data_IF_410705254676
#
_entry.id   IF_410705254676
#
_cell.length_a   1.000
_cell.length_b   1.000
_cell.length_c   1.000
_cell.angle_alpha   90.00
_cell.angle_beta   90.00
_cell.angle_gamma   90.00
#
_symmetry.space_group_name_H-M   'P 1'
#
loop_
_entity.id
_entity.type
_entity.pdbx_description
1 polymer ?
#
# COMPACT_ATOMS: atom_id res chain seq x y z
N UNK A 1 -15.17 10.85 14.08
CA UNK A 1 -16.19 10.08 14.17
C UNK A 1 -15.49 8.63 15.43
N UNK A 2 -16.34 8.71 16.34
CA UNK A 2 -16.12 7.84 17.30
C UNK A 2 -16.68 6.75 16.61
N UNK A 3 -15.47 5.51 17.06
CA UNK A 3 -15.38 3.67 16.60
C UNK A 3 -16.43 3.32 17.15
N UNK A 4 -17.86 3.86 17.18
CA UNK A 4 -18.57 2.83 17.59
C UNK A 4 -19.19 2.34 16.21
N UNK A 5 -19.21 0.62 17.05
CA UNK A 5 -19.44 -0.35 16.36
C UNK A 5 -21.14 -0.91 16.12
N UNK A 6 -21.96 -0.30 14.90
CA UNK A 6 -22.93 -0.29 14.74
C UNK A 6 -23.68 -1.68 14.45
N UNK A 7 -25.64 -1.95 14.86
CA UNK A 7 -25.76 -3.18 14.77
C UNK A 7 -26.80 -3.15 13.28
N UNK A 8 -27.43 -4.58 12.71
CA UNK A 8 -28.38 -4.03 11.56
C UNK A 8 -29.16 -3.27 11.73
N UNK A 9 -30.04 -2.91 13.28
CA UNK A 9 -31.06 -2.27 13.73
C UNK A 9 -30.32 -0.45 13.66
N UNK A 10 -28.96 0.13 13.36
CA UNK A 10 -28.89 1.49 13.51
C UNK A 10 -28.24 1.55 14.88
N UNK A 11 -28.28 0.44 16.34
CA UNK A 11 -27.95 1.00 17.19
C UNK A 11 -26.21 0.47 17.57
N UNK A 12 -25.74 1.59 18.38
CA UNK A 12 -24.31 1.52 18.39
C UNK A 12 -24.11 0.20 19.82
N UNK A 13 -23.24 -0.53 19.10
CA UNK A 13 -22.57 -1.88 19.95
C UNK A 13 -21.19 -0.84 20.67
N UNK A 14 -21.22 -0.40 21.39
CA UNK A 14 -20.50 -0.21 22.47
C UNK A 14 -20.20 -1.38 23.75
N UNK A 15 -18.97 -2.14 24.16
CA UNK A 15 -19.02 -3.27 24.84
C UNK A 15 -19.69 -2.91 25.88
N UNK A 16 -20.66 -3.85 26.41
CA UNK A 16 -21.11 -3.46 27.54
C UNK A 16 -20.66 -3.52 29.34
N UNK A 17 -19.62 -4.19 28.82
CA UNK A 17 -18.26 -4.00 30.31
C UNK A 17 -17.86 -2.18 30.09
N UNK A 18 -18.54 -1.40 31.30
CA UNK A 18 -17.87 -0.24 31.89
C UNK A 18 -16.41 -0.60 32.49
N UNK A 19 -15.37 0.05 32.06
CA UNK A 19 -13.38 -0.49 32.71
C UNK A 19 -13.67 -0.14 33.81
N UNK A 20 -13.96 -0.85 34.34
CA UNK A 20 -13.58 -0.55 36.16
C UNK A 20 -11.99 0.00 35.96
N UNK A 21 -12.07 1.29 37.35
CA UNK A 21 -10.76 2.08 37.34
C UNK A 21 -9.90 1.92 36.47
N UNK A 22 -10.37 2.39 35.55
CA UNK A 22 -9.31 2.85 34.42
C UNK A 22 -7.76 3.26 34.51
N UNK A 23 -7.69 4.05 35.18
CA UNK A 23 -7.09 5.14 36.36
C UNK A 23 -5.73 4.14 36.77
N UNK A 24 -6.25 2.78 37.39
CA UNK A 24 -4.95 1.72 37.92
C UNK A 24 -4.64 0.70 36.94
N UNK A 25 -5.00 0.86 35.62
CA UNK A 25 -4.29 0.33 34.43
C UNK A 25 -4.13 1.01 33.29
N UNK A 26 -3.51 2.41 33.40
CA UNK A 26 -2.92 2.78 32.16
C UNK A 26 -2.73 2.15 30.96
N UNK A 27 -3.19 2.45 30.03
CA UNK A 27 -2.55 1.66 28.47
C UNK A 27 -1.20 2.40 28.44
N UNK A 28 -0.37 1.44 28.40
CA UNK A 28 1.46 2.11 28.13
C UNK A 28 1.58 3.13 27.04
N UNK A 29 2.44 3.87 27.10
CA UNK A 29 2.85 4.72 26.48
C UNK A 29 4.10 4.02 25.13
N UNK A 30 4.21 4.38 23.61
CA UNK A 30 5.37 3.67 23.12
C UNK A 30 6.59 4.00 23.96
N UNK A 31 7.00 5.23 24.52
CA UNK A 31 8.38 5.19 25.30
C UNK A 31 8.46 4.04 26.32
N UNK A 32 7.41 4.29 27.35
CA UNK A 32 7.63 2.89 28.38
C UNK A 32 8.10 2.00 27.91
N UNK A 33 7.40 1.59 26.61
CA UNK A 33 7.55 -0.31 26.30
C UNK A 33 8.54 -0.45 25.06
N UNK A 34 9.22 1.09 24.40
CA UNK A 34 10.13 1.38 23.52
C UNK A 34 11.83 0.09 24.16
N UNK A 35 12.14 -0.02 24.91
CA UNK A 35 13.10 -0.92 25.15
C UNK A 35 13.07 -2.67 25.29
N UNK A 36 11.71 -2.70 25.88
CA UNK A 36 11.27 -4.00 25.94
C UNK A 36 10.42 -4.77 24.68
N UNK A 37 11.08 -5.56 23.79
CA UNK A 37 10.66 -6.05 22.63
C UNK A 37 9.14 -6.74 22.76
N UNK A 38 8.88 -7.44 24.35
CA UNK A 38 7.69 -8.09 23.99
C UNK A 38 6.61 -7.02 24.28
N UNK A 39 6.98 -6.30 25.38
CA UNK A 39 5.84 -5.07 25.74
C UNK A 39 5.80 -4.46 24.48
N UNK A 40 6.44 -3.97 23.83
CA UNK A 40 6.54 -3.23 22.27
C UNK A 40 6.19 -4.08 21.20
N UNK A 41 6.05 -5.07 21.32
CA UNK A 41 5.18 -5.82 20.52
C UNK A 41 3.55 -5.95 20.76
N UNK A 42 3.52 -6.56 22.19
CA UNK A 42 1.63 -6.00 22.97
C UNK A 42 1.44 -4.67 22.65
N UNK A 43 1.92 -3.72 22.62
CA UNK A 43 1.70 -2.07 22.14
C UNK A 43 1.30 -2.38 20.48
N UNK A 44 2.03 -3.28 19.68
CA UNK A 44 1.96 -2.91 18.29
C UNK A 44 0.73 -3.49 17.75
N UNK A 45 0.48 -4.88 18.27
CA UNK A 45 -0.88 -5.83 18.42
C UNK A 45 -2.08 -4.73 18.69
N UNK A 46 -1.61 -4.41 19.89
CA UNK A 46 -3.18 -3.19 20.60
C UNK A 46 -3.51 -2.36 19.72
N UNK A 47 -2.64 -1.64 19.08
CA UNK A 47 -2.96 -0.34 18.13
C UNK A 47 -3.65 -0.70 16.42
N UNK A 48 -4.24 -0.27 16.99
CA UNK A 48 -5.42 -0.15 15.16
C UNK A 48 -4.54 0.28 13.78
N UNK A 49 -3.42 1.14 14.24
CA UNK A 49 -2.45 1.48 12.76
C UNK A 49 -1.44 1.20 13.32
N UNK A 50 -0.26 0.67 12.46
CA UNK A 50 1.52 0.56 12.77
C UNK A 50 1.88 1.81 11.94
N UNK A 51 1.98 2.82 12.83
CA UNK A 51 2.65 3.94 12.62
C UNK A 51 4.35 3.95 12.07
N UNK A 52 4.48 5.22 11.68
CA UNK A 52 6.15 4.96 11.09
C UNK A 52 6.86 5.40 12.42
N UNK A 53 6.95 6.02 13.74
CA UNK A 53 7.19 5.97 14.87
C UNK A 53 7.53 4.83 15.76
N UNK A 54 6.26 3.64 15.58
CA UNK A 54 6.22 2.37 15.83
C UNK A 54 7.58 1.60 15.14
N UNK A 55 7.13 1.96 13.85
CA UNK A 55 8.74 1.40 13.04
C UNK A 55 10.03 1.41 12.61
N UNK A 56 10.21 3.09 13.26
CA UNK A 56 11.89 3.31 14.08
C UNK A 56 11.82 2.70 15.33
N UNK A 57 10.53 2.56 16.29
CA UNK A 57 11.43 1.60 17.62
C UNK A 57 11.69 0.58 17.14
N UNK A 58 10.86 -0.69 16.38
CA UNK A 58 11.23 -1.37 15.98
C UNK A 58 12.62 -1.79 15.32
N UNK A 59 12.90 -0.76 14.32
CA UNK A 59 14.37 -0.41 13.79
C UNK A 59 15.42 -0.49 14.76
N UNK A 60 15.05 0.34 16.02
CA UNK A 60 15.80 0.62 16.93
C UNK A 60 16.82 -0.78 17.61
N UNK A 61 15.63 -2.09 17.55
CA UNK A 61 16.04 -3.44 18.50
C UNK A 61 17.23 -3.90 17.82
N UNK A 62 17.85 -4.62 18.62
CA UNK A 62 18.76 -5.73 17.89
C UNK A 62 17.52 -6.78 16.96
N UNK A 63 18.24 -6.75 15.51
CA UNK A 63 17.19 -7.10 14.97
C UNK A 63 16.73 -9.04 15.44
N UNK A 64 18.34 -9.42 15.86
CA UNK A 64 17.90 -11.28 16.41
C UNK A 64 16.72 -11.54 17.50
N UNK A 65 17.28 -10.19 18.35
CA UNK A 65 15.98 -10.17 19.88
C UNK A 65 14.47 -10.06 18.92
N UNK A 66 14.80 -9.12 18.09
CA UNK A 66 13.16 -9.10 17.04
C UNK A 66 12.36 -9.91 16.58
N UNK A 67 13.42 -10.34 15.39
CA UNK A 67 13.08 -11.47 14.70
C UNK A 67 12.53 -12.99 16.07
N UNK A 68 12.92 -12.98 16.79
CA UNK A 68 12.80 -14.40 17.67
C UNK A 68 11.57 -13.64 18.39
N UNK A 69 11.33 -12.83 18.79
CA UNK A 69 9.84 -12.27 19.63
C UNK A 69 8.71 -12.32 18.46
N UNK A 70 9.02 -11.88 17.16
CA UNK A 70 8.02 -11.67 16.00
C UNK A 70 7.88 -13.18 15.88
N UNK A 71 8.34 -13.91 15.32
CA UNK A 71 8.42 -15.65 14.91
C UNK A 71 8.09 -16.77 16.25
N UNK A 72 8.46 -16.14 17.85
CA UNK A 72 7.53 -16.95 18.38
C UNK A 72 6.38 -16.74 18.39
N UNK A 73 5.74 -15.08 18.94
CA UNK A 73 4.77 -14.84 18.77
C UNK A 73 3.26 -15.39 17.77
N UNK A 74 4.02 -14.88 16.24
CA UNK A 74 3.26 -15.71 15.01
C UNK A 74 2.97 -17.40 14.57
N UNK A 75 3.68 -17.98 15.64
CA UNK A 75 3.36 -19.50 15.83
C UNK A 75 2.40 -19.83 16.84
N UNK A 76 2.27 -18.86 17.71
CA UNK A 76 1.30 -19.32 19.19
C UNK A 76 -0.17 -18.69 18.65
N UNK A 77 -0.53 -17.92 17.71
CA UNK A 77 -1.35 -16.66 17.34
C UNK A 77 -1.92 -17.02 16.18
N UNK A 78 -3.46 -17.54 15.95
CA UNK A 78 -4.27 -18.03 14.86
C UNK A 78 -4.79 -16.86 14.30
N UNK A 79 -4.47 -15.89 14.82
CA UNK A 79 -5.58 -14.51 14.40
C UNK A 79 -4.93 -13.35 13.04
N UNK A 80 -5.66 -13.32 12.24
CA UNK A 80 -4.91 -12.86 11.15
C UNK A 80 -4.38 -11.76 11.11
N UNK A 81 -4.95 -10.52 12.01
CA UNK A 81 -4.83 -9.30 12.19
C UNK A 81 -3.62 -9.21 13.15
N UNK A 82 -3.37 -10.25 14.19
CA UNK A 82 -2.23 -10.36 14.56
C UNK A 82 -0.79 -10.29 14.18
N UNK A 83 -1.26 -11.80 13.11
CA UNK A 83 -0.19 -11.98 12.30
C UNK A 83 0.39 -11.45 11.25
N UNK A 84 -0.62 -10.44 10.92
CA UNK A 84 -0.45 -9.17 9.43
C UNK A 84 0.28 -8.38 10.62
N UNK A 85 0.15 -7.70 11.57
CA UNK A 85 0.83 -6.88 12.26
C UNK A 85 2.29 -7.38 12.93
N UNK A 86 2.38 -9.08 12.71
CA UNK A 86 3.85 -9.19 13.03
C UNK A 86 4.74 -9.51 11.65
N UNK A 87 4.05 -9.30 10.30
CA UNK A 87 4.77 -9.22 9.17
C UNK A 87 4.96 -7.83 9.14
N UNK A 88 4.07 -6.89 9.41
CA UNK A 88 4.49 -5.06 9.46
C UNK A 88 5.38 -5.19 10.05
N UNK A 89 5.89 -5.48 11.29
CA UNK A 89 7.26 -5.46 12.20
C UNK A 89 8.48 -6.43 11.43
N UNK A 90 8.20 -6.97 10.99
CA UNK A 90 9.13 -8.11 10.15
C UNK A 90 9.64 -7.36 9.04
N UNK A 91 8.63 -6.46 8.16
CA UNK A 91 9.13 -5.31 7.15
C UNK A 91 10.11 -3.99 7.75
N UNK A 92 9.95 -3.72 8.79
CA UNK A 92 10.69 -2.99 8.79
C UNK A 92 11.71 -3.36 9.50
N UNK A 93 12.37 -4.75 9.88
CA UNK A 93 13.60 -5.16 10.29
C UNK A 93 14.10 -6.09 9.27
N UNK A 94 13.21 -6.01 8.18
CA UNK A 94 14.06 -5.79 6.72
C UNK A 94 14.65 -7.32 6.70
N UNK A 95 15.68 -7.77 5.77
CA UNK A 95 16.27 -8.33 5.25
C UNK A 95 16.83 -10.03 6.15
N UNK A 96 16.56 -9.17 7.45
CA UNK A 96 17.08 -10.93 8.49
C UNK A 96 16.09 -11.37 8.82
N UNK A 97 14.83 -10.51 8.56
CA UNK A 97 13.46 -11.82 8.44
C UNK A 97 12.94 -12.32 7.23
N UNK A 98 13.97 -12.71 6.26
CA UNK A 98 13.67 -13.50 4.92
C UNK A 98 13.40 -15.12 5.07
N UNK A 99 13.69 -15.61 6.23
CA UNK A 99 13.45 -16.94 6.95
C UNK A 99 12.11 -16.95 7.22
N UNK A 100 11.93 -16.07 7.99
CA UNK A 100 10.30 -15.79 8.91
C UNK A 100 9.44 -15.40 7.83
N UNK A 101 9.87 -15.19 6.95
CA UNK A 101 8.42 -14.03 5.90
C UNK A 101 7.99 -15.45 5.01
N UNK A 102 9.28 -16.55 4.19
CA UNK A 102 9.67 -17.82 3.93
C UNK A 102 8.11 -18.80 4.57
N UNK A 103 8.64 -18.64 5.60
CA UNK A 103 7.94 -19.59 6.48
C UNK A 103 6.47 -19.06 6.58
N UNK A 104 6.07 -18.15 6.51
CA UNK A 104 4.81 -17.55 6.67
C UNK A 104 3.96 -18.15 5.61
N UNK A 105 4.32 -17.86 3.99
CA UNK A 105 4.04 -17.91 2.83
C UNK A 105 4.31 -19.29 2.19
N UNK A 106 4.98 -20.63 3.39
CA UNK A 106 4.71 -21.62 3.04
C UNK A 106 3.88 -22.67 3.89
N UNK A 107 3.88 -22.17 5.03
CA UNK A 107 2.97 -22.44 6.37
C UNK A 107 1.30 -22.11 6.23
N UNK A 108 1.58 -20.75 5.98
CA UNK A 108 0.15 -19.61 6.22
C UNK A 108 -0.04 -18.72 4.83
N UNK A 109 -0.16 -19.59 3.69
CA UNK A 109 -0.58 -18.35 3.01
C UNK A 109 -1.87 -17.53 3.11
N UNK A 110 -2.83 -18.21 3.88
CA UNK A 110 -3.75 -17.81 3.54
C UNK A 110 -4.52 -17.29 5.11
N UNK A 111 -3.53 -17.54 6.27
CA UNK A 111 -3.55 -16.49 7.27
C UNK A 111 -3.33 -15.43 8.07
N UNK A 112 -3.17 -14.53 6.55
CA UNK A 112 -2.42 -13.13 6.50
C UNK A 112 -3.32 -12.30 5.35
N UNK A 113 -3.47 -11.39 6.22
CA UNK A 113 -3.37 -10.20 4.93
C UNK A 113 -2.49 -10.26 3.65
N UNK A 114 -2.83 -10.27 2.36
CA UNK A 114 -1.83 -10.39 1.56
C UNK A 114 -0.85 -8.75 1.42
N UNK A 115 -1.57 -7.41 2.05
CA UNK A 115 -0.91 -6.63 2.15
C UNK A 115 0.34 -6.20 3.12
N UNK A 116 -0.12 -6.85 4.12
CA UNK A 116 1.22 -7.03 5.14
C UNK A 116 1.76 -8.04 4.41
N UNK A 117 1.56 -9.40 3.97
CA UNK A 117 2.61 -10.19 3.31
C UNK A 117 3.28 -9.80 2.30
N UNK A 118 3.07 -8.97 1.49
CA UNK A 118 3.35 -8.04 0.24
C UNK A 118 3.89 -7.04 0.94
N UNK A 119 4.13 -6.11 1.86
CA UNK A 119 4.90 -5.27 2.46
C UNK A 119 6.42 -6.22 3.05
N UNK A 120 6.11 -7.14 3.75
CA UNK A 120 7.27 -7.99 4.21
C UNK A 120 8.15 -8.56 3.33
N UNK A 121 7.23 -9.03 2.07
CA UNK A 121 8.07 -9.68 0.83
C UNK A 121 8.92 -8.78 0.10
N UNK A 122 8.31 -7.80 0.19
CA UNK A 122 9.22 -6.27 -0.53
C UNK A 122 10.06 -5.72 0.49
N UNK A 123 10.17 -5.75 1.19
CA UNK A 123 11.24 -5.42 2.54
C UNK A 123 12.42 -6.64 2.60
N UNK A 124 11.60 -7.69 3.34
CA UNK A 124 12.61 -9.31 3.14
C UNK A 124 12.80 -9.99 2.57
N UNK A 125 12.61 -10.18 1.52
CA UNK A 125 12.96 -11.26 0.71
C UNK A 125 13.66 -10.73 -0.94
N UNK A 126 14.55 -11.49 -1.47
CA UNK A 126 14.86 -10.79 -2.61
C UNK A 126 13.93 -10.71 -3.64
N UNK A 127 13.85 -9.57 -4.79
CA UNK A 127 13.08 -8.74 -5.25
C UNK A 127 12.24 -9.74 -6.41
N UNK A 128 12.64 -10.53 -7.05
CA UNK A 128 11.97 -11.69 -7.61
C UNK A 128 11.10 -12.74 -7.20
N UNK A 129 11.65 -13.39 -5.91
CA UNK A 129 10.86 -14.36 -4.97
C UNK A 129 9.87 -13.76 -4.48
N UNK A 130 9.69 -12.26 -3.94
CA UNK A 130 8.76 -11.59 -3.14
C UNK A 130 8.00 -10.70 -4.46
N UNK A 131 8.38 -10.54 -5.23
CA UNK A 131 7.01 -10.07 -6.51
C UNK A 131 6.57 -11.36 -7.15
N UNK A 132 7.00 -12.28 -7.52
CA UNK A 132 6.40 -13.25 -8.11
C UNK A 132 5.25 -13.91 -7.34
N UNK A 133 5.89 -14.28 -5.78
CA UNK A 133 4.84 -14.64 -4.64
C UNK A 133 3.26 -13.90 -4.61
N UNK A 134 3.67 -12.32 -4.59
CA UNK A 134 2.65 -11.67 -4.56
C UNK A 134 1.89 -11.85 -5.66
N UNK A 135 2.29 -11.97 -6.86
CA UNK A 135 1.87 -12.02 -8.70
C UNK A 135 0.43 -12.96 -8.41
N UNK A 136 1.72 -14.05 -8.01
CA UNK A 136 0.72 -15.47 -7.68
C UNK A 136 -0.42 -15.71 -6.91
N UNK A 137 0.02 -15.02 -5.72
CA UNK A 137 -1.71 -14.95 -4.77
C UNK A 137 -2.58 -14.12 -5.65
N UNK A 138 -2.19 -12.94 -6.24
CA UNK A 138 -3.57 -12.42 -7.03
C UNK A 138 -3.71 -12.96 -8.20
N UNK A 139 -2.95 -14.21 -8.90
CA UNK A 139 -4.09 -14.95 -10.32
C UNK A 139 -4.81 -15.76 -9.66
N UNK A 140 -4.99 -16.25 -8.26
CA UNK A 140 -5.62 -17.02 -7.99
C UNK A 140 -6.90 -16.48 -7.41
N UNK A 141 -7.31 -15.14 -7.37
CA UNK A 141 -8.59 -14.31 -6.86
C UNK A 141 -9.74 -13.80 -8.10
N UNK A 142 -10.23 -13.93 -7.39
CA UNK A 142 -11.51 -13.30 -8.51
C UNK A 142 -11.17 -11.51 -8.97
N UNK A 143 -11.99 -10.69 -10.07
CA UNK A 143 -11.82 -9.94 -10.34
C UNK A 143 -12.17 -8.81 -9.12
N UNK A 144 -13.12 -9.13 -8.53
CA UNK A 144 -13.36 -8.36 -7.23
C UNK A 144 -12.02 -8.38 -6.22
N UNK A 145 -11.64 -9.31 -5.62
CA UNK A 145 -10.46 -9.59 -4.83
C UNK A 145 -9.55 -8.86 -5.64
N UNK A 146 -8.95 -9.36 -6.46
CA UNK A 146 -8.00 -8.68 -7.11
C UNK A 146 -7.89 -7.35 -7.28
N UNK A 147 -8.96 -6.73 -7.85
CA UNK A 147 -9.04 -5.29 -7.23
C UNK A 147 -8.24 -4.50 -6.31
N UNK A 148 -9.16 -5.19 -4.93
CA UNK A 148 -9.02 -4.76 -3.62
C UNK A 148 -7.29 -4.87 -3.14
N UNK A 149 -6.68 -5.92 -3.87
CA UNK A 149 -5.41 -6.96 -3.67
C UNK A 149 -4.23 -5.90 -4.27
N UNK A 150 -4.69 -5.39 -5.22
CA UNK A 150 -3.44 -5.13 -6.60
C UNK A 150 -2.67 -3.99 -6.18
N UNK A 151 -3.17 -3.71 -4.91
CA UNK A 151 -2.26 -1.93 -4.68
C UNK A 151 -1.13 -2.92 -3.93
N UNK A 152 -1.20 -4.09 -3.10
CA UNK A 152 -0.18 -4.75 -2.77
C UNK A 152 1.27 -4.79 -3.45
N UNK A 153 1.08 -4.61 -4.84
CA UNK A 153 2.21 -4.65 -5.94
C UNK A 153 3.36 -3.23 -5.56
N UNK A 154 2.28 -2.09 -4.73
CA UNK A 154 3.31 -0.78 -4.70
C UNK A 154 4.04 -0.94 -3.89
N UNK A 155 4.58 -1.89 -3.02
CA UNK A 155 5.52 -2.03 -2.07
C UNK A 155 6.62 -2.30 -2.72
N UNK A 156 6.29 -3.13 -3.78
CA UNK A 156 8.30 -2.93 -4.73
C UNK A 156 7.94 -1.88 -5.85
N UNK A 157 7.15 -1.20 -5.84
CA UNK A 157 8.25 0.00 -6.59
C UNK A 157 8.63 0.07 -7.81
N UNK A 158 8.09 -0.68 -8.51
CA UNK A 158 9.24 -1.32 -9.84
C UNK A 158 7.88 -1.33 -11.21
N UNK A 159 8.50 -1.04 -12.44
CA UNK A 159 8.85 -0.92 -13.52
C UNK A 159 7.50 -2.30 -14.30
N UNK A 160 7.52 -3.59 -12.99
CA UNK A 160 7.27 -4.82 -13.55
C UNK A 160 5.59 -4.49 -13.04
N UNK A 161 5.51 -4.10 -11.89
CA UNK A 161 4.45 -3.48 -11.74
C UNK A 161 3.10 -3.29 -12.78
N UNK A 162 3.61 -2.26 -13.84
CA UNK A 162 3.26 -1.44 -15.00
C UNK A 162 2.78 -2.26 -16.01
N UNK A 163 3.90 -3.16 -16.39
CA UNK A 163 3.38 -4.90 -16.86
C UNK A 163 2.74 -5.29 -16.33
N UNK A 164 2.30 -5.67 -15.26
CA UNK A 164 1.49 -6.60 -14.70
C UNK A 164 0.22 -5.91 -14.81
N UNK A 165 0.16 -4.54 -14.65
CA UNK A 165 -1.23 -3.30 -15.29
C UNK A 165 -1.28 -3.97 -16.77
N UNK A 166 -0.67 -3.26 -17.22
CA UNK A 166 -0.73 -3.92 -19.19
C UNK A 166 -1.29 -5.42 -19.27
N UNK A 167 -1.07 -6.09 -18.53
CA UNK A 167 -1.69 -7.56 -18.38
C UNK A 167 -2.83 -8.17 -18.14
N UNK A 168 -2.62 -7.58 -16.78
CA UNK A 168 -4.21 -8.08 -15.91
C UNK A 168 -5.30 -6.62 -16.18
N UNK A 169 -4.90 -5.42 -16.59
CA UNK A 169 -6.63 -4.94 -16.33
C UNK A 169 -7.93 -5.37 -16.97
N UNK A 170 -8.14 -4.75 -15.97
CA UNK A 170 -10.10 -5.44 -16.56
C UNK A 170 -11.04 -4.20 -15.93
N UNK A 171 -12.76 -4.20 -16.23
CA UNK A 171 -13.35 -3.61 -16.38
C UNK A 171 -13.81 -3.22 -14.74
N UNK A 172 -14.55 -2.87 -13.77
CA UNK A 172 -14.02 -1.62 -14.42
C UNK A 172 -13.17 -0.53 -13.88
N UNK A 173 -12.89 0.05 -14.90
CA UNK A 173 -11.23 0.55 -14.49
C UNK A 173 -11.37 2.29 -13.59
N UNK A 174 -11.37 1.64 -12.14
CA UNK A 174 -10.97 2.54 -11.00
C UNK A 174 -9.45 3.34 -10.66
N UNK A 175 -9.90 4.22 -10.02
CA UNK A 175 -8.68 5.29 -9.94
C UNK A 175 -7.42 4.39 -9.05
N UNK A 176 -7.81 2.98 -8.52
CA UNK A 176 -6.64 2.51 -7.81
C UNK A 176 -5.92 1.54 -8.99
N UNK A 177 -6.33 1.70 -10.27
CA UNK A 177 -4.86 1.17 -11.34
C UNK A 177 -4.39 2.40 -11.35
N UNK A 178 -4.36 3.52 -11.51
CA UNK A 178 -3.91 4.70 -11.44
C UNK A 178 -3.15 4.81 -10.38
N UNK A 179 -3.34 4.57 -9.67
CA UNK A 179 -2.52 4.94 -7.98
C UNK A 179 -1.73 3.61 -7.77
N UNK A 180 -2.10 2.72 -8.29
CA UNK A 180 -0.77 0.96 -8.30
C UNK A 180 -0.12 2.00 -9.17
N UNK A 181 0.00 2.07 -10.42
CA UNK A 181 1.03 3.10 -11.35
C UNK A 181 1.53 4.35 -11.02
N UNK A 182 1.05 5.09 -10.04
CA UNK A 182 1.71 6.11 -9.78
C UNK A 182 2.69 5.74 -8.62
N UNK A 183 2.30 4.49 -8.25
CA UNK A 183 3.37 4.08 -7.09
C UNK A 183 4.35 3.47 -7.64
N UNK A 184 4.79 3.16 -8.99
CA UNK A 184 5.54 2.11 -9.61
C UNK A 184 6.35 2.23 -10.87
N UNK A 185 7.21 3.25 -10.44
CA UNK A 185 8.53 3.77 -11.20
C UNK A 185 8.04 4.54 -12.31
N UNK A 186 6.52 5.23 -12.67
CA UNK A 186 6.16 5.26 -13.82
C UNK A 186 7.03 6.88 -14.50
N UNK A 187 6.85 6.50 -16.06
CA UNK A 187 7.79 7.39 -16.69
C UNK A 187 6.73 7.72 -17.85
N UNK A 188 7.72 8.90 -18.04
CA UNK A 188 7.08 9.48 -19.32
C UNK A 188 6.25 8.84 -20.32
N UNK A 189 7.15 8.21 -21.01
CA UNK A 189 7.35 7.47 -21.97
C UNK A 189 6.53 6.20 -22.42
N UNK A 190 6.24 6.12 -21.19
CA UNK A 190 5.15 4.86 -20.61
C UNK A 190 3.38 5.86 -20.71
N UNK A 191 3.85 6.75 -20.14
CA UNK A 191 2.65 7.67 -19.87
C UNK A 191 2.27 7.81 -21.26
N UNK A 192 2.63 8.45 -22.02
CA UNK A 192 2.59 8.78 -23.43
C UNK A 192 1.90 7.74 -24.40
N UNK A 193 2.90 6.60 -24.12
CA UNK A 193 1.99 5.31 -25.46
C UNK A 193 0.95 4.97 -24.82
N UNK A 194 0.33 4.83 -23.13
CA UNK A 194 -0.70 4.48 -22.64
C UNK A 194 -2.17 5.79 -22.86
N UNK A 195 -1.77 6.96 -22.98
CA UNK A 195 -2.48 7.99 -23.50
C UNK A 195 -2.76 7.71 -25.21
N UNK A 196 -1.99 7.14 -25.72
CA UNK A 196 -1.90 7.07 -27.59
C UNK A 196 -2.52 5.79 -27.48
N UNK A 197 -2.96 4.88 -26.78
CA UNK A 197 -3.15 3.42 -26.97
C UNK A 197 -4.59 3.68 -26.90
N UNK A 198 -5.16 4.95 -26.36
CA UNK A 198 -6.56 4.52 -25.56
C UNK A 198 -7.05 3.46 -24.23
N UNK A 199 -8.49 3.25 -24.20
CA UNK A 199 -8.56 2.57 -22.97
C UNK A 199 -8.40 1.38 -22.98
N UNK A 200 -8.27 0.67 -22.27
CA UNK A 200 -8.38 0.87 -20.17
C UNK A 200 -6.91 2.00 -20.30
N UNK A 201 -5.57 2.04 -20.83
CA UNK A 201 -4.51 2.15 -20.32
C UNK A 201 -4.55 4.05 -20.09
N UNK A 202 -5.29 4.53 -21.13
CA UNK A 202 -5.49 6.38 -21.30
C UNK A 202 -6.00 6.61 -20.15
N UNK A 203 -6.91 5.94 -19.15
CA UNK A 203 -7.55 6.14 -17.88
C UNK A 203 -6.80 5.91 -17.12
N UNK A 204 -5.92 4.69 -17.04
CA UNK A 204 -4.63 4.37 -16.04
C UNK A 204 -3.66 5.98 -16.23
N UNK A 205 -3.03 6.12 -17.30
CA UNK A 205 -2.41 7.24 -17.10
C UNK A 205 -3.13 8.55 -16.71
N UNK A 206 -4.21 9.04 -16.92
CA UNK A 206 -5.25 9.71 -16.51
C UNK A 206 -4.63 10.37 -14.98
N UNK A 207 -5.40 8.59 -14.51
CA UNK A 207 -5.04 8.67 -12.63
C UNK A 207 -4.37 8.56 -11.89
N UNK A 208 -3.02 8.01 -13.09
CA UNK A 208 -1.62 7.99 -12.11
C UNK A 208 -1.14 9.39 -12.25
N UNK A 209 -1.51 10.04 -13.12
CA UNK A 209 -1.09 11.72 -13.53
C UNK A 209 -1.46 12.35 -12.07
N UNK A 210 -2.87 12.09 -11.90
CA UNK A 210 -3.85 12.72 -10.93
C UNK A 210 -3.10 12.30 -9.39
N UNK A 211 -3.21 11.21 -9.55
CA UNK A 211 -2.50 10.27 -8.08
C UNK A 211 -1.50 11.23 -7.35
N UNK A 212 0.10 11.23 -8.28
CA UNK A 212 1.31 12.09 -8.60
C UNK A 212 0.78 13.55 -8.01
N UNK A 213 0.25 14.47 -8.83
CA UNK A 213 0.31 15.77 -8.01
C UNK A 213 -0.91 15.59 -6.81
N UNK A 214 -1.84 14.80 -6.60
CA UNK A 214 -2.75 14.86 -5.58
C UNK A 214 -2.79 13.49 -4.93
N UNK A 215 -1.64 13.14 -3.89
CA UNK A 215 -1.11 12.22 -3.00
C UNK A 215 -2.72 12.02 -2.13
N UNK A 216 -3.65 10.98 -2.65
CA UNK A 216 -5.05 10.84 -1.29
C UNK A 216 -4.57 10.51 -0.51
N UNK A 217 -3.67 8.77 -0.98
CA UNK A 217 -3.87 7.53 -0.41
C UNK A 217 -2.41 8.01 0.62
N UNK A 218 -2.76 7.21 2.39
CA UNK A 218 -1.28 7.45 2.51
C UNK A 218 0.43 7.03 2.31
N UNK A 219 -0.13 5.83 2.22
CA UNK A 219 1.24 5.16 1.07
C UNK A 219 2.16 6.48 -0.27
N UNK A 220 0.82 6.51 -0.48
CA UNK A 220 1.56 7.69 -1.93
C UNK A 220 2.25 9.31 -1.55
N UNK A 221 1.58 9.31 0.02
CA UNK A 221 2.08 10.59 0.91
C UNK A 221 3.06 10.24 1.14
N UNK A 222 3.47 9.29 2.00
CA UNK A 222 5.03 8.37 2.77
C UNK A 222 6.25 8.60 1.45
N UNK A 223 5.80 7.75 0.31
CA UNK A 223 7.17 7.24 -1.03
C UNK A 223 7.00 8.69 -1.77
N UNK A 224 6.30 9.78 -1.73
CA UNK A 224 5.55 10.69 -2.82
C UNK A 224 6.60 10.27 -4.12
N UNK A 225 6.09 9.56 -4.60
CA UNK A 225 6.39 9.39 -5.99
C UNK A 225 6.75 10.17 -6.79
N UNK A 226 7.38 10.61 -7.93
CA UNK A 226 7.49 11.02 -8.82
C UNK A 226 7.38 10.94 -10.13
N UNK A 227 6.79 11.91 -11.11
CA UNK A 227 6.66 10.83 -12.41
C UNK A 227 8.03 11.18 -13.06
N UNK A 228 9.09 10.01 -13.64
CA UNK A 228 10.42 9.90 -14.45
C UNK A 228 10.00 10.47 -15.79
N UNK A 229 11.17 11.43 -16.05
CA UNK A 229 11.89 11.82 -17.58
C UNK A 229 10.27 12.39 -17.67
N UNK A 230 10.28 13.10 -17.27
CA UNK A 230 8.96 14.39 -17.68
C UNK A 230 9.07 15.54 -18.56
N UNK A 231 8.43 15.18 -19.50
CA UNK A 231 8.46 16.02 -20.40
C UNK A 231 7.74 17.76 -20.32
N UNK A 232 9.28 18.25 -21.31
CA UNK A 232 8.21 19.81 -21.63
C UNK A 232 7.05 20.31 -20.86
N UNK A 233 5.96 21.31 -20.54
CA UNK A 233 5.09 21.75 -20.53
C UNK A 233 4.22 21.70 -21.90
N UNK A 234 4.25 22.10 -22.73
CA UNK A 234 4.22 21.92 -24.28
C UNK A 234 3.30 20.65 -24.73
N UNK A 235 4.72 19.68 -24.81
CA UNK A 235 4.29 18.34 -24.67
C UNK A 235 3.87 17.49 -24.03
N UNK A 236 3.96 18.12 -22.58
CA UNK A 236 2.94 17.21 -21.51
C UNK A 236 1.28 17.90 -22.26
N UNK A 237 1.20 19.24 -22.56
CA UNK A 237 -0.19 19.43 -22.91
C UNK A 237 -0.72 19.44 -24.11
N UNK A 238 -0.03 19.22 -25.27
CA UNK A 238 -0.46 18.63 -26.65
C UNK A 238 -1.17 17.08 -26.28
N UNK A 239 0.10 16.07 -25.56
CA UNK A 239 -0.75 14.90 -25.54
C UNK A 239 -1.86 14.59 -24.54
N UNK A 240 -1.66 15.64 -24.03
CA UNK A 240 -3.29 15.41 -22.90
C UNK A 240 -4.20 15.91 -23.59
N UNK A 241 -4.30 17.06 -24.29
CA UNK A 241 -5.22 17.31 -25.52
C UNK A 241 -5.62 16.28 -26.34
N UNK A 242 -4.79 15.72 -26.94
CA UNK A 242 -5.19 14.41 -27.86
C UNK A 242 -5.49 13.85 -27.76
N UNK A 243 -5.22 13.19 -26.47
CA UNK A 243 -6.21 11.82 -25.68
C UNK A 243 -7.71 12.56 -25.43
N UNK A 244 -8.05 13.63 -25.06
CA UNK A 244 -9.09 14.65 -24.45
C UNK A 244 -9.76 14.27 -25.37
N UNK A 245 -9.25 15.11 -27.10
CA UNK A 245 -9.95 14.97 -28.54
C UNK A 245 -10.59 13.54 -29.03
N UNK A 246 -9.32 12.40 -28.54
CA UNK A 246 -9.69 11.05 -29.20
C UNK A 246 -10.85 10.35 -28.41
N UNK A 247 -10.88 11.24 -26.70
CA UNK A 247 -12.06 10.13 -26.04
C UNK A 247 -12.95 11.53 -25.07
N UNK A 248 -13.65 11.85 -25.67
CA UNK A 248 -13.96 13.20 -24.86
C UNK A 248 -15.62 12.75 -24.65
N UNK A 249 -15.07 11.75 -23.34
CA UNK A 249 -16.07 11.52 -22.18
C UNK A 249 -15.61 12.30 -20.84
N UNK A 250 -17.02 12.73 -20.38
CA UNK A 250 -16.97 13.62 -18.94
C UNK A 250 -15.69 13.54 -17.61
N UNK A 251 -15.53 11.92 -18.09
CA UNK A 251 -14.11 11.57 -17.08
C UNK A 251 -12.60 12.13 -17.63
N UNK A 252 -12.34 12.11 -18.54
CA UNK A 252 -10.84 12.54 -19.30
C UNK A 252 -11.35 13.91 -19.03
N UNK A 253 -12.38 14.10 -19.78
CA UNK A 253 -11.74 16.12 -20.03
C UNK A 253 -11.61 16.38 -18.64
N UNK A 254 -12.64 15.90 -17.80
CA UNK A 254 -12.34 16.65 -16.08
C UNK A 254 -10.96 16.42 -15.69
N UNK A 255 -10.31 14.70 -16.03
CA UNK A 255 -8.87 14.22 -15.27
C UNK A 255 -7.65 15.10 -16.12
N UNK A 256 -8.37 15.17 -17.24
CA UNK A 256 -7.28 16.21 -18.27
C UNK A 256 -7.08 17.81 -17.91
N UNK A 257 -8.28 18.31 -17.84
CA UNK A 257 -8.26 19.71 -17.30
C UNK A 257 -7.57 20.11 -15.45
N UNK A 258 -8.09 19.12 -15.24
CA UNK A 258 -7.33 19.07 -13.49
C UNK A 258 -5.98 18.87 -13.92
N UNK A 259 -5.28 17.71 -14.79
CA UNK A 259 -3.57 18.23 -14.50
C UNK A 259 -3.01 19.11 -15.34
N UNK A 260 -4.10 19.90 -16.45
CA UNK A 260 -3.35 21.25 -17.12
C UNK A 260 -3.54 22.22 -16.20
N UNK A 261 -4.02 22.13 -15.33
CA UNK A 261 -4.37 23.68 -14.26
C UNK A 261 -3.02 23.27 -13.19
N UNK A 262 -2.56 22.12 -13.21
CA UNK A 262 -1.90 21.66 -11.95
C UNK A 262 0.05 21.45 -12.77
N UNK A 263 -0.26 20.84 -13.87
CA UNK A 263 1.14 20.79 -14.54
C UNK A 263 2.55 21.26 -13.71
N UNK A 264 2.72 22.05 -13.05
CA UNK A 264 3.22 22.63 -12.85
C UNK A 264 3.96 22.10 -11.31
N UNK A 265 2.88 20.76 -10.47
CA UNK A 265 3.49 19.49 -10.02
C UNK A 265 3.99 18.86 -10.34
N UNK A 266 3.39 18.24 -11.40
CA UNK A 266 4.86 17.01 -12.23
C UNK A 266 6.37 17.33 -12.86
N UNK A 267 6.31 18.57 -12.98
CA UNK A 267 7.87 19.20 -14.44
C UNK A 267 8.33 19.93 -12.53
N UNK A 268 8.01 19.77 -11.93
CA UNK A 268 9.40 20.21 -10.34
C UNK A 268 9.56 21.94 -10.76
N UNK A 269 9.66 22.51 -10.54
CA UNK A 269 9.90 23.81 -10.21
C UNK A 269 11.83 23.73 -9.78
N UNK A 270 12.58 23.63 -10.73
CA UNK A 270 13.97 23.75 -9.98
C UNK A 270 14.34 24.87 -9.21
#
# INVERSE_FOLDING_TARGET
MHDDFYGDDGTAFQPDCEVQSPELYPAPTLQEVAGDPEALLDFTITRWRFSETVARMWQDQPATIALNVVTRRFAQNQQVGIRSALLDVAATIGQHCEGFVRYAWGEYPESVDLSSMARASASCLPFREGFDQVVDALKGRDERERRQLMFSLSYFRSSEALDWIERNIFSPITEDWGRLAAASELDWTRVAKWLDLGRPLSLVALDALAALIRTRTPLLRVWSPRLLRVPDSETLAIALRSCAEKDPVPRVERITGFILDHASCLIGVS
#
